data_IF_841643966007
#
_entry.id   IF_841643966007
#
_cell.length_a   1.000
_cell.length_b   1.000
_cell.length_c   1.000
_cell.angle_alpha   90.00
_cell.angle_beta   90.00
_cell.angle_gamma   90.00
#
_symmetry.space_group_name_H-M   'P 1'
#
loop_
_entity.id
_entity.type
_entity.pdbx_description
1 polymer ?
#
# COMPACT_ATOMS: atom_id res chain seq x y z
N UNK A 1 -16.89 -4.03 4.32
CA UNK A 1 -16.78 -4.15 3.44
C UNK A 1 -16.89 -5.29 2.18
N UNK A 2 -17.18 -5.04 1.01
CA UNK A 2 -17.64 -6.72 0.44
C UNK A 2 -16.51 -7.62 0.35
N UNK A 3 -16.73 -8.53 -0.28
CA UNK A 3 -15.37 -9.77 -0.25
C UNK A 3 -14.76 -8.90 -1.77
N UNK A 4 -15.30 -8.29 -2.61
CA UNK A 4 -13.99 -7.65 -3.57
C UNK A 4 -13.32 -6.65 -2.88
N UNK A 5 -14.04 -5.40 -2.44
CA UNK A 5 -13.37 -4.88 -1.40
C UNK A 5 -11.76 -5.63 -0.54
N UNK A 6 -12.10 -6.67 -0.06
CA UNK A 6 -11.40 -7.64 1.05
C UNK A 6 -10.19 -8.34 0.04
N UNK A 7 -11.24 -8.58 -1.36
CA UNK A 7 -9.72 -9.23 -1.56
C UNK A 7 -8.70 -7.81 -2.32
N UNK A 8 -9.27 -7.17 -2.30
CA UNK A 8 -8.35 -5.75 -3.04
C UNK A 8 -6.94 -5.56 -2.35
N UNK A 9 -6.31 -5.36 -3.52
CA UNK A 9 -4.41 -5.46 -3.28
C UNK A 9 -4.02 -4.23 -4.26
N UNK A 10 -2.59 -4.06 -4.02
CA UNK A 10 -2.04 -3.51 -4.78
C UNK A 10 -1.34 -4.51 -6.17
N UNK A 11 -2.17 -5.27 -6.40
CA UNK A 11 -1.22 -6.64 -6.98
C UNK A 11 -0.58 -5.81 -8.55
N UNK A 12 1.41 -6.10 -8.84
CA UNK A 12 1.26 -5.76 -10.31
C UNK A 12 1.07 -6.56 -11.39
N UNK A 13 1.12 -6.67 -12.43
CA UNK A 13 2.07 -7.17 -13.49
C UNK A 13 3.11 -7.86 -13.42
N UNK A 14 3.01 -9.22 -13.82
CA UNK A 14 4.42 -10.27 -13.99
C UNK A 14 5.40 -8.65 -14.54
N UNK A 15 6.87 -9.11 -13.36
CA UNK A 15 8.04 -8.45 -13.62
C UNK A 15 8.67 -8.55 -15.29
N UNK A 16 9.43 -7.37 -15.27
CA UNK A 16 10.08 -7.21 -16.76
C UNK A 16 8.81 -8.36 -17.79
N UNK A 17 7.89 -7.62 -17.38
CA UNK A 17 6.87 -7.79 -19.00
C UNK A 17 6.80 -5.75 -19.27
N UNK A 18 6.34 -5.67 -20.35
CA UNK A 18 5.72 -4.42 -20.86
C UNK A 18 4.77 -3.75 -20.21
N UNK A 19 4.40 -4.13 -19.08
CA UNK A 19 3.63 -3.52 -18.52
C UNK A 19 3.75 -3.47 -16.64
N UNK A 20 4.85 -4.27 -16.63
CA UNK A 20 5.29 -4.59 -15.31
C UNK A 20 5.36 -3.38 -14.19
N UNK A 21 5.12 -2.08 -14.67
CA UNK A 21 4.84 -1.15 -13.63
C UNK A 21 3.49 -1.09 -13.12
N UNK A 22 2.56 -1.39 -14.31
CA UNK A 22 1.15 -1.82 -14.08
C UNK A 22 0.65 -1.98 -12.89
N UNK A 23 -1.09 -1.41 -11.96
CA UNK A 23 -0.98 -2.54 -11.38
C UNK A 23 -2.18 -3.29 -12.09
N UNK A 24 -2.87 -4.75 -11.44
CA UNK A 24 -4.22 -4.79 -11.73
C UNK A 24 -5.06 -4.59 -11.22
N UNK A 25 -6.17 -3.94 -12.21
CA UNK A 25 -7.66 -3.54 -11.58
C UNK A 25 -8.26 -4.45 -11.90
N UNK A 26 -9.62 -4.71 -11.04
CA UNK A 26 -10.87 -5.55 -11.31
C UNK A 26 -11.63 -4.90 -11.61
N UNK A 27 -12.45 -4.81 -12.15
CA UNK A 27 -14.09 -4.26 -11.70
C UNK A 27 -14.46 -4.34 -10.75
N UNK A 28 -15.09 -2.64 -10.41
CA UNK A 28 -14.58 -2.56 -8.68
C UNK A 28 -14.39 -1.10 -8.16
N UNK A 29 -15.15 -1.00 -6.98
CA UNK A 29 -15.34 -0.04 -6.51
C UNK A 29 -13.81 0.39 -5.77
N UNK A 30 -12.98 -0.20 -5.78
CA UNK A 30 -11.41 0.15 -5.80
C UNK A 30 -10.94 0.77 -6.37
N UNK A 31 -10.86 0.25 -7.96
CA UNK A 31 -10.21 1.07 -9.12
C UNK A 31 -9.88 2.49 -9.40
N UNK A 32 -10.61 3.22 -8.64
CA UNK A 32 -10.24 4.55 -8.48
C UNK A 32 -8.78 4.80 -7.62
N UNK A 33 -9.16 3.94 -6.21
CA UNK A 33 -7.52 4.37 -5.53
C UNK A 33 -6.56 3.44 -6.10
N UNK A 34 -6.40 2.16 -7.01
CA UNK A 34 -5.44 1.58 -7.64
C UNK A 34 -5.36 2.28 -8.67
N UNK A 35 -5.87 3.27 -9.11
CA UNK A 35 -5.65 4.49 -10.31
C UNK A 35 -4.42 5.48 -9.44
N UNK A 36 -5.59 5.60 -8.66
CA UNK A 36 -4.67 7.27 -7.92
C UNK A 36 -3.36 6.92 -7.41
N UNK A 37 -2.73 5.56 -6.89
CA UNK A 37 -1.86 5.05 -6.39
C UNK A 37 -0.90 4.60 -8.10
N UNK A 38 -1.24 4.08 -8.83
CA UNK A 38 -0.51 4.27 -10.35
C UNK A 38 -0.06 5.17 -10.48
N UNK A 39 -0.87 6.37 -10.52
CA UNK A 39 -0.36 7.24 -11.15
C UNK A 39 0.93 7.74 -10.13
N UNK A 40 1.33 7.62 -9.21
CA UNK A 40 2.49 8.16 -8.45
C UNK A 40 3.59 6.90 -8.51
N UNK A 41 3.05 5.46 -9.13
CA UNK A 41 4.19 4.74 -9.29
C UNK A 41 4.83 5.29 -10.58
N UNK A 42 3.84 5.43 -11.24
CA UNK A 42 4.72 6.20 -12.76
C UNK A 42 5.08 7.37 -12.57
N UNK A 43 4.75 8.19 -11.56
CA UNK A 43 5.77 9.48 -11.60
C UNK A 43 7.06 9.04 -11.38
N UNK A 44 7.02 7.96 -9.91
CA UNK A 44 8.43 8.04 -9.23
C UNK A 44 8.88 6.87 -10.49
N UNK A 45 9.08 6.10 -11.16
CA UNK A 45 9.75 5.06 -11.91
C UNK A 45 10.32 6.39 -13.19
N UNK A 46 9.32 7.42 -13.47
CA UNK A 46 10.15 7.83 -14.58
C UNK A 46 10.49 9.05 -14.47
N UNK A 47 10.03 9.83 -13.19
CA UNK A 47 10.80 11.17 -12.63
C UNK A 47 11.88 11.13 -11.38
N UNK A 48 11.78 10.15 -10.15
CA UNK A 48 12.44 10.09 -8.81
C UNK A 48 13.57 9.19 -8.85
N UNK A 49 13.23 7.85 -9.78
CA UNK A 49 14.11 7.11 -9.76
C UNK A 49 15.87 7.25 -10.44
N UNK A 50 16.49 7.53 -9.52
CA UNK A 50 17.81 7.60 -10.49
C UNK A 50 18.29 6.52 -11.35
N UNK A 51 18.14 6.08 -12.48
CA UNK A 51 18.95 5.05 -13.23
C UNK A 51 19.66 5.65 -14.92
N UNK A 52 20.57 4.91 -15.76
CA UNK A 52 21.25 5.19 -16.71
C UNK A 52 19.93 5.45 -18.05
N UNK A 53 19.13 4.66 -17.75
CA UNK A 53 17.99 4.34 -18.82
C UNK A 53 17.16 5.40 -19.40
N UNK A 54 16.62 5.97 -20.25
CA UNK A 54 15.52 6.25 -21.12
C UNK A 54 14.71 6.40 -20.22
N UNK A 55 13.65 7.74 -20.22
CA UNK A 55 12.62 7.52 -19.55
C UNK A 55 11.75 6.67 -19.89
N UNK A 56 11.18 6.00 -20.98
CA UNK A 56 10.04 4.92 -21.57
C UNK A 56 10.78 3.56 -21.13
N UNK A 57 12.22 3.35 -21.48
CA UNK A 57 12.66 2.30 -20.95
C UNK A 57 13.05 1.92 -19.21
N UNK A 58 12.50 2.90 -18.66
CA UNK A 58 12.64 2.39 -17.60
C UNK A 58 10.91 1.87 -17.14
N UNK A 59 9.99 2.25 -17.81
CA UNK A 59 8.83 1.52 -17.45
C UNK A 59 8.71 -0.33 -17.63
N UNK A 60 9.30 -0.47 -19.16
CA UNK A 60 9.78 -1.91 -19.35
C UNK A 60 10.79 -2.62 -18.76
N UNK A 61 10.93 -2.09 -17.94
CA UNK A 61 12.15 -3.14 -17.42
C UNK A 61 11.74 -2.90 -15.64
N UNK A 62 10.96 -2.56 -15.55
CA UNK A 62 10.73 -2.83 -13.91
C UNK A 62 10.58 -4.46 -13.45
N UNK A 63 11.13 -4.89 -12.23
CA UNK A 63 11.56 -6.20 -11.57
C UNK A 63 10.79 -5.99 -10.71
N UNK A 64 11.12 -7.64 -9.70
CA UNK A 64 10.11 -7.53 -8.35
C UNK A 64 10.13 -6.33 -7.50
N UNK A 65 11.72 -6.36 -7.51
CA UNK A 65 12.39 -5.49 -6.14
C UNK A 65 11.58 -3.67 -6.23
N UNK A 66 11.75 -3.34 -8.09
CA UNK A 66 11.73 -2.40 -8.25
C UNK A 66 10.13 -1.89 -8.35
N UNK A 67 9.63 -3.02 -8.37
CA UNK A 67 7.71 -2.82 -8.32
C UNK A 67 7.58 -2.53 -6.41
N UNK A 68 8.57 -3.39 -5.81
CA UNK A 68 8.33 -3.06 -4.27
C UNK A 68 8.21 -1.52 -3.73
N UNK A 69 9.40 -1.43 -4.29
CA UNK A 69 10.15 0.00 -3.99
C UNK A 69 9.28 1.04 -4.59
N UNK A 70 8.49 0.82 -5.85
CA UNK A 70 7.87 2.31 -6.38
C UNK A 70 6.58 1.95 -5.69
N UNK A 71 5.78 0.89 -5.42
CA UNK A 71 5.15 0.84 -4.36
C UNK A 71 5.07 1.60 -2.91
N UNK A 72 5.94 1.39 -2.28
CA UNK A 72 6.52 2.03 -1.44
C UNK A 72 6.65 3.19 -1.33
N UNK A 73 7.21 3.18 -2.39
CA UNK A 73 7.05 5.31 -2.14
C UNK A 73 6.41 5.79 -2.53
N UNK A 74 5.08 5.49 -3.43
CA UNK A 74 4.17 6.12 -4.14
C UNK A 74 2.93 5.73 -2.74
N UNK A 75 2.72 4.28 -1.85
CA UNK A 75 2.21 4.94 -0.83
C UNK A 75 2.74 6.25 0.59
N UNK A 76 3.84 5.71 0.66
CA UNK A 76 4.69 6.98 1.65
C UNK A 76 4.45 7.84 1.13
N UNK A 77 4.43 8.62 -0.37
CA UNK A 77 4.23 9.86 -0.70
C UNK A 77 2.62 10.25 -0.57
N UNK A 78 1.71 9.41 -0.56
CA UNK A 78 0.37 9.74 -0.46
C UNK A 78 0.25 9.53 0.79
N UNK A 79 0.50 9.44 1.82
CA UNK A 79 -0.07 8.90 3.13
C UNK A 79 0.95 10.15 3.70
N UNK A 80 2.34 10.51 3.64
CA UNK A 80 3.01 11.97 3.72
C UNK A 80 2.18 13.72 3.96
N UNK A 81 1.50 13.23 2.14
CA UNK A 81 0.79 14.33 2.08
C UNK A 81 -0.65 14.19 2.20
N UNK A 82 -1.28 12.97 2.05
CA UNK A 82 -2.56 13.04 3.63
C UNK A 82 -2.71 14.22 4.73
N UNK A 83 -1.07 13.70 5.06
CA UNK A 83 -0.83 14.07 6.88
C UNK A 83 -0.20 15.55 6.94
N UNK A 84 -0.75 16.19 5.85
CA UNK A 84 -0.65 17.84 5.57
C UNK A 84 1.00 18.02 5.82
N UNK A 85 1.85 17.02 5.10
CA UNK A 85 3.62 16.78 5.41
C UNK A 85 4.45 16.76 6.62
N UNK A 86 3.29 16.29 7.76
CA UNK A 86 4.02 16.49 8.89
C UNK A 86 4.03 15.28 9.98
N UNK A 87 3.21 14.19 9.41
CA UNK A 87 3.03 12.92 9.42
C UNK A 87 2.81 12.06 8.37
N UNK A 88 2.72 10.70 8.94
CA UNK A 88 2.08 9.67 8.22
C UNK A 88 1.69 8.36 9.28
N UNK A 89 0.65 7.97 8.96
CA UNK A 89 0.14 6.73 9.86
C UNK A 89 -0.21 5.48 8.87
N UNK A 90 0.78 4.23 9.13
CA UNK A 90 0.47 3.41 8.84
C UNK A 90 0.13 2.05 9.02
N UNK A 91 -1.33 1.32 8.66
CA UNK A 91 -2.24 0.46 9.02
C UNK A 91 -1.80 -1.10 8.89
N UNK A 92 -1.26 -1.66 9.88
CA UNK A 92 -1.09 -3.38 9.02
C UNK A 92 -1.93 -4.23 10.06
N UNK A 93 -2.64 -5.70 9.57
CA UNK A 93 -2.99 -6.32 10.29
C UNK A 93 -1.52 -6.92 10.97
N UNK A 94 -1.96 -7.24 12.30
CA UNK A 94 -1.37 -8.21 12.83
C UNK A 94 -1.20 -9.41 13.25
N UNK A 95 -0.37 -10.80 12.90
CA UNK A 95 -0.91 -11.90 13.00
C UNK A 95 -1.94 -12.30 14.80
N UNK A 96 -2.58 -13.57 14.64
CA UNK A 96 -3.95 -13.11 16.15
C UNK A 96 -3.06 -13.41 17.04
N UNK A 97 -2.50 -12.66 17.80
CA UNK A 97 -2.07 -13.06 19.37
C UNK A 97 -3.09 -14.07 19.98
N UNK A 98 -2.19 -15.21 20.38
CA UNK A 98 -2.67 -16.53 20.61
C UNK A 98 -3.42 -16.01 22.14
N UNK A 99 -4.56 -15.24 22.47
CA UNK A 99 -5.68 -15.10 22.95
C UNK A 99 -6.52 -16.47 22.92
N UNK A 100 -6.14 -16.89 23.85
CA UNK A 100 -7.47 -17.96 24.30
C UNK A 100 -8.49 -17.77 23.97
N UNK A 101 -9.66 -18.52 23.45
CA UNK A 101 -10.91 -17.99 23.03
C UNK A 101 -12.16 -17.95 23.87
N UNK A 102 -12.68 -17.12 24.99
CA UNK A 102 -13.32 -17.55 25.42
C UNK A 102 -14.60 -17.54 25.12
N UNK A 103 -15.16 -18.42 25.99
CA UNK A 103 -16.42 -19.41 24.79
C UNK A 103 -17.34 -18.13 24.63
N UNK A 104 -17.73 -17.84 23.35
CA UNK A 104 -18.61 -16.74 22.97
C UNK A 104 -17.90 -15.76 22.00
N UNK A 105 -16.77 -15.57 21.65
CA UNK A 105 -16.42 -14.48 21.06
C UNK A 105 -16.48 -14.83 19.52
N UNK A 106 -17.47 -14.32 18.95
CA UNK A 106 -17.84 -13.57 17.45
C UNK A 106 -16.15 -14.13 16.45
N UNK A 107 -16.04 -14.34 15.07
CA UNK A 107 -14.70 -14.44 14.73
C UNK A 107 -14.40 -12.75 14.66
N UNK A 108 -12.97 -12.44 15.09
CA UNK A 108 -12.66 -10.86 15.33
C UNK A 108 -12.96 -10.61 13.67
N UNK A 109 -13.21 -9.95 13.67
CA UNK A 109 -13.11 -8.71 12.53
C UNK A 109 -11.64 -8.40 12.26
N UNK A 110 -11.36 -8.80 10.83
CA UNK A 110 -9.46 -8.64 10.66
C UNK A 110 -9.29 -7.16 10.65
N UNK A 111 -10.44 -6.26 11.33
CA UNK A 111 -10.50 -4.20 11.92
C UNK A 111 -9.64 -4.76 13.03
N UNK A 112 -10.28 -5.38 14.01
CA UNK A 112 -9.65 -5.55 15.50
C UNK A 112 -8.07 -5.98 15.41
N UNK A 113 -7.88 -6.25 14.41
CA UNK A 113 -6.44 -6.90 14.49
C UNK A 113 -5.43 -5.67 13.91
N UNK A 114 -6.35 -4.88 13.23
CA UNK A 114 -5.21 -3.62 12.73
C UNK A 114 -4.63 -2.89 13.96
N UNK A 115 -3.21 -2.73 13.49
CA UNK A 115 -1.95 -1.86 14.47
C UNK A 115 -1.92 -0.41 13.57
N UNK A 116 -1.80 0.69 14.18
CA UNK A 116 -1.25 1.89 13.85
C UNK A 116 -0.28 2.22 14.04
N UNK A 117 0.62 2.52 13.28
CA UNK A 117 2.40 3.09 13.38
C UNK A 117 2.36 4.22 13.04
N UNK A 118 2.79 5.08 13.45
CA UNK A 118 2.43 6.78 13.38
C UNK A 118 4.20 7.12 13.23
N UNK A 119 4.34 8.06 12.18
CA UNK A 119 5.77 8.52 11.81
C UNK A 119 5.50 9.97 11.56
N UNK A 120 6.59 10.55 12.12
CA UNK A 120 7.19 11.81 12.49
C UNK A 120 8.03 12.41 10.86
N UNK A 121 8.44 11.42 10.25
CA UNK A 121 9.49 11.36 9.32
C UNK A 121 9.27 10.41 7.97
N UNK A 122 9.23 11.15 6.78
CA UNK A 122 9.05 10.50 5.58
C UNK A 122 9.65 9.76 5.51
N UNK A 123 11.07 9.48 5.63
CA UNK A 123 11.98 8.21 5.04
C UNK A 123 11.59 7.53 5.92
N UNK A 124 11.52 7.89 7.38
CA UNK A 124 11.29 6.18 8.20
C UNK A 124 9.96 5.67 7.70
N UNK A 125 8.88 6.20 7.24
CA UNK A 125 7.17 5.63 6.96
C UNK A 125 7.57 4.96 5.56
N UNK A 126 8.46 5.68 4.74
CA UNK A 126 8.57 4.55 3.59
C UNK A 126 9.58 3.54 3.71
N UNK A 127 10.70 3.80 4.42
CA UNK A 127 11.34 2.37 4.93
C UNK A 127 10.79 1.51 5.72
N UNK A 128 9.53 1.80 6.37
CA UNK A 128 8.50 1.10 7.36
C UNK A 128 7.90 0.25 6.29
N UNK A 129 6.99 0.75 5.26
CA UNK A 129 6.52 0.27 4.05
C UNK A 129 7.23 -0.76 3.19
N UNK A 130 8.20 -0.42 2.96
CA UNK A 130 9.08 -0.95 2.05
C UNK A 130 9.40 -2.40 2.52
N UNK A 131 9.77 -2.43 3.92
CA UNK A 131 9.93 -3.78 4.92
C UNK A 131 8.68 -4.40 5.07
N UNK A 132 7.03 -3.65 5.11
CA UNK A 132 5.93 -4.64 4.63
C UNK A 132 5.55 -4.04 3.71
N UNK A 133 5.48 -4.20 2.76
CA UNK A 133 5.25 -3.99 1.31
C UNK A 133 4.43 -5.17 0.83
N UNK A 134 4.76 -6.53 1.30
CA UNK A 134 3.92 -7.48 1.40
C UNK A 134 2.64 -7.43 2.06
N UNK A 135 2.46 -6.65 3.19
CA UNK A 135 1.01 -6.24 3.76
C UNK A 135 -0.20 -5.56 2.56
N UNK A 136 0.48 -5.12 1.64
CA UNK A 136 -0.10 -4.07 0.59
C UNK A 136 -0.63 -4.87 -0.50
N UNK A 137 0.75 -5.65 -1.28
CA UNK A 137 0.76 -6.00 -2.35
C UNK A 137 0.30 -7.63 -1.79
N UNK A 138 0.34 -8.75 -1.25
CA UNK A 138 0.01 -9.86 -0.93
C UNK A 138 -1.18 -10.20 -0.70
N UNK A 139 -1.37 -11.85 -1.32
CA UNK A 139 -2.61 -12.20 -1.73
C UNK A 139 -3.52 -12.38 0.16
N UNK A 140 -4.71 -12.13 -0.01
CA UNK A 140 -5.19 -12.01 1.18
C UNK A 140 -4.81 -10.72 2.38
N UNK A 141 -4.11 -10.12 1.63
CA UNK A 141 -3.13 -8.97 2.84
C UNK A 141 -4.57 -7.86 2.92
N UNK A 142 -5.46 -7.75 2.36
CA UNK A 142 -6.65 -6.35 2.12
C UNK A 142 -5.72 -5.36 1.97
N UNK A 143 -4.75 -5.02 0.87
CA UNK A 143 -3.98 -3.76 0.91
C UNK A 143 -4.74 -2.69 0.51
N UNK A 144 -5.71 -2.59 -0.07
CA UNK A 144 -6.07 -1.47 -0.51
C UNK A 144 -7.23 -0.23 0.86
N UNK A 145 -7.86 -1.54 1.73
CA UNK A 145 -8.32 -1.43 3.44
C UNK A 145 -7.52 -1.11 3.81
N UNK A 146 -6.26 -1.57 4.23
CA UNK A 146 -5.15 -1.20 5.18
C UNK A 146 -4.88 0.49 4.63
N UNK A 147 -4.45 0.66 3.82
CA UNK A 147 -3.97 1.75 2.86
C UNK A 147 -5.06 2.99 3.04
N UNK A 148 -6.52 2.80 2.77
CA UNK A 148 -7.41 3.06 3.44
C UNK A 148 -7.40 3.99 4.67
N UNK A 149 -7.20 2.80 5.42
CA UNK A 149 -7.21 3.09 7.22
C UNK A 149 -5.78 4.14 7.24
N UNK A 150 -4.97 3.89 6.93
CA UNK A 150 -3.85 4.37 6.80
C UNK A 150 -4.14 6.06 6.44
N UNK A 151 -4.15 6.17 4.93
CA UNK A 151 -5.02 7.81 4.50
C UNK A 151 -5.94 8.14 5.42
N UNK A 152 -6.78 7.72 6.14
CA UNK A 152 -7.66 8.43 6.80
C UNK A 152 -7.24 8.72 8.37
N UNK A 153 -6.52 7.32 8.92
CA UNK A 153 -5.78 7.99 10.45
C UNK A 153 -4.72 9.14 10.00
N UNK A 154 -3.79 9.26 8.69
CA UNK A 154 -2.46 10.10 8.57
C UNK A 154 -3.69 11.66 7.92
N UNK A 155 -4.53 11.77 8.08
CA UNK A 155 -5.03 13.08 7.27
C UNK A 155 -5.60 13.59 8.94
N UNK A 156 -5.68 13.15 9.79
CA UNK A 156 -6.54 13.40 11.33
C UNK A 156 -8.35 14.05 10.87
N UNK A 157 -9.09 13.24 11.25
CA UNK A 157 -10.06 13.58 11.95
C UNK A 157 -10.41 13.69 13.47
N UNK A 158 -9.94 15.04 13.69
CA UNK A 158 -9.37 15.00 15.42
C UNK A 158 -10.45 14.77 15.60
N UNK A 159 -10.14 13.57 17.08
CA UNK A 159 -11.51 12.96 17.94
C UNK A 159 -11.55 13.95 18.54
#
# INVERSE_FOLDING_TARGET
FSREWAAARFRFRPPHSGLAYALEAGKGGTRAILAAVQAHIITYLLFTRETECTHLERLSRVGQWEQGQALATALAETLWAAGGGGRAVVCLVTAPVTMMPHQGYRASSFTERIRLFEFSEKAAAQGFISDHVNCFKGEGSHGVILFLFSLLFSRTLER
#
